data_IF_628234615134
#
_entry.id   IF_628234615134
#
_cell.length_a   1.000
_cell.length_b   1.000
_cell.length_c   1.000
_cell.angle_alpha   90.00
_cell.angle_beta   90.00
_cell.angle_gamma   90.00
#
_symmetry.space_group_name_H-M   'P 1'
#
loop_
_entity.id
_entity.type
_entity.pdbx_description
1 polymer ?
#
# COMPACT_ATOMS: atom_id res chain seq x y z
N UNK A 1 -27.89 -24.22 -43.23
CA UNK A 1 -27.44 -23.70 -44.58
C UNK A 1 -26.14 -23.30 -43.27
N UNK A 2 -25.51 -23.65 -43.89
CA UNK A 2 -23.77 -23.55 -43.40
C UNK A 2 -23.06 -22.52 -44.10
N UNK A 3 -22.94 -21.41 -42.56
CA UNK A 3 -22.32 -19.70 -43.55
C UNK A 3 -20.74 -20.13 -43.04
N UNK A 4 -20.39 -19.61 -44.49
CA UNK A 4 -18.51 -19.88 -44.29
C UNK A 4 -18.36 -18.12 -44.01
N UNK A 5 -17.27 -17.90 -43.05
CA UNK A 5 -16.45 -16.75 -42.62
C UNK A 5 -15.32 -16.73 -43.02
N UNK A 6 -15.09 -15.86 -43.99
CA UNK A 6 -12.99 -15.49 -44.12
C UNK A 6 -12.52 -14.59 -43.27
N UNK A 7 -11.66 -14.74 -42.85
CA UNK A 7 -11.22 -13.53 -41.92
C UNK A 7 -9.59 -13.75 -43.01
N UNK A 8 -9.78 -12.56 -43.36
CA UNK A 8 -7.46 -12.03 -44.25
C UNK A 8 -6.86 -11.34 -43.00
N UNK A 9 -5.91 -12.28 -43.44
CA UNK A 9 -4.94 -11.74 -42.44
C UNK A 9 -3.61 -10.98 -43.28
N UNK A 10 -3.90 -9.95 -43.18
CA UNK A 10 -2.31 -9.34 -44.28
C UNK A 10 -1.39 -9.05 -43.58
N UNK A 11 -0.23 -9.66 -43.90
CA UNK A 11 1.33 -9.34 -43.21
C UNK A 11 1.25 -7.70 -43.44
N UNK A 12 1.36 -7.14 -42.18
CA UNK A 12 1.98 -5.84 -42.42
C UNK A 12 1.37 -4.27 -41.62
N UNK A 13 0.33 -5.01 -41.69
CA UNK A 13 -0.75 -4.26 -40.28
C UNK A 13 -2.36 -4.78 -40.17
N UNK A 14 -2.53 -5.45 -38.98
CA UNK A 14 -3.05 -6.14 -38.40
C UNK A 14 -4.70 -5.18 -38.58
N UNK A 15 -5.42 -5.35 -39.47
CA UNK A 15 -6.56 -4.44 -39.08
C UNK A 15 -7.68 -6.05 -39.47
N UNK A 16 -8.18 -6.49 -38.57
CA UNK A 16 -8.97 -7.63 -38.24
C UNK A 16 -10.46 -7.10 -38.68
N UNK A 17 -10.32 -7.41 -40.12
CA UNK A 17 -12.22 -6.59 -40.66
C UNK A 17 -12.72 -8.02 -40.60
N UNK A 18 -14.08 -8.09 -39.79
CA UNK A 18 -14.99 -9.17 -39.87
C UNK A 18 -15.97 -8.78 -41.05
N UNK A 19 -15.92 -9.35 -42.58
CA UNK A 19 -17.03 -9.02 -43.27
C UNK A 19 -18.23 -9.86 -43.15
N UNK A 20 -18.93 -9.05 -42.71
CA UNK A 20 -20.59 -9.61 -42.63
C UNK A 20 -20.86 -10.28 -44.27
N UNK A 21 -21.46 -11.53 -44.12
CA UNK A 21 -22.30 -11.89 -45.38
C UNK A 21 -23.75 -11.41 -45.43
N UNK A 22 -23.81 -10.63 -46.39
CA UNK A 22 -25.20 -9.53 -46.81
C UNK A 22 -26.53 -11.12 -47.44
N UNK A 23 -27.47 -11.49 -46.61
CA UNK A 23 -28.08 -12.05 -46.89
C UNK A 23 -28.60 -11.53 -48.66
N UNK A 24 -29.35 -11.85 -50.04
CA UNK A 24 -29.43 -10.65 -51.09
C UNK A 24 -31.14 -10.42 -50.75
N UNK A 25 -31.87 -9.29 -50.07
CA UNK A 25 -32.24 -8.30 -50.26
C UNK A 25 -32.28 -6.91 -49.67
N UNK A 26 -32.26 -5.99 -50.34
CA UNK A 26 -32.19 -4.80 -50.45
C UNK A 26 -30.89 -3.71 -50.49
N UNK A 27 -30.65 -3.66 -51.93
CA UNK A 27 -29.19 -2.74 -51.87
C UNK A 27 -29.51 -1.41 -51.94
N UNK A 28 -28.21 -1.13 -50.40
CA UNK A 28 -28.59 -0.03 -50.26
C UNK A 28 -27.20 0.72 -49.35
N UNK A 29 -26.63 0.77 -49.48
CA UNK A 29 -25.02 1.71 -49.49
C UNK A 29 -24.84 1.38 -48.07
N UNK A 30 -22.74 0.44 -48.76
CA UNK A 30 -22.23 -0.07 -47.87
C UNK A 30 -21.84 0.89 -46.36
N UNK A 31 -22.08 0.87 -45.04
CA UNK A 31 -21.29 0.85 -44.22
C UNK A 31 -20.44 -0.44 -43.79
N UNK A 32 -19.17 -0.25 -43.78
CA UNK A 32 -18.53 -1.70 -42.55
C UNK A 32 -19.31 -1.39 -41.48
N UNK A 33 -20.02 -1.85 -40.81
CA UNK A 33 -19.96 -2.36 -39.37
C UNK A 33 -19.15 -2.98 -38.79
N UNK A 34 -17.92 -2.18 -38.04
CA UNK A 34 -16.88 -2.74 -37.20
C UNK A 34 -17.43 -3.41 -36.16
N UNK A 35 -17.31 -4.81 -35.76
CA UNK A 35 -17.20 -4.84 -34.19
C UNK A 35 -16.42 -4.55 -33.75
N UNK A 36 -16.75 -3.29 -32.57
CA UNK A 36 -15.93 -2.80 -32.00
C UNK A 36 -15.57 -3.86 -30.44
N UNK A 37 -16.49 -4.78 -30.23
CA UNK A 37 -16.23 -5.42 -29.41
C UNK A 37 -16.20 -6.99 -29.32
N UNK A 38 -14.80 -7.11 -29.14
CA UNK A 38 -14.40 -8.64 -29.26
C UNK A 38 -14.58 -9.44 -28.30
N UNK A 39 -14.88 -9.02 -27.11
CA UNK A 39 -16.13 -9.21 -25.81
C UNK A 39 -16.84 -10.26 -25.79
N UNK A 40 -17.83 -9.69 -26.82
CA UNK A 40 -19.02 -10.84 -27.04
C UNK A 40 -18.87 -12.17 -28.32
N UNK A 41 -17.50 -12.66 -28.70
CA UNK A 41 -17.28 -13.95 -29.31
C UNK A 41 -17.33 -14.94 -28.23
N UNK A 42 -18.34 -16.00 -27.88
CA UNK A 42 -18.11 -16.99 -27.82
C UNK A 42 -16.80 -18.40 -27.67
N UNK A 43 -16.28 -18.57 -27.00
CA UNK A 43 -15.26 -19.73 -26.80
C UNK A 43 -15.32 -20.71 -28.07
N UNK A 44 -16.35 -21.15 -27.81
CA UNK A 44 -16.34 -22.50 -28.94
C UNK A 44 -16.17 -21.35 -30.20
N UNK A 45 -16.57 -20.40 -30.93
CA UNK A 45 -16.57 -19.62 -32.28
C UNK A 45 -15.16 -19.28 -32.20
N UNK A 46 -14.30 -18.72 -30.84
CA UNK A 46 -12.88 -18.59 -31.13
C UNK A 46 -12.15 -20.18 -31.75
N UNK A 47 -12.51 -21.11 -30.97
CA UNK A 47 -11.74 -22.26 -31.61
C UNK A 47 -12.16 -22.56 -33.02
N UNK A 48 -13.19 -22.31 -33.32
CA UNK A 48 -13.40 -22.89 -34.74
C UNK A 48 -13.05 -21.90 -36.00
N UNK A 49 -13.17 -20.27 -35.72
CA UNK A 49 -12.29 -19.81 -36.39
C UNK A 49 -10.75 -19.75 -36.27
N UNK A 50 -10.21 -20.03 -35.32
CA UNK A 50 -8.65 -20.16 -35.44
C UNK A 50 -8.05 -21.71 -35.84
N UNK A 51 -9.06 -22.68 -35.77
CA UNK A 51 -8.66 -24.33 -36.39
C UNK A 51 -8.08 -24.15 -37.79
N UNK A 52 -7.98 -23.29 -38.41
CA UNK A 52 -7.44 -23.01 -39.92
C UNK A 52 -5.97 -22.09 -39.87
N UNK A 53 -5.61 -21.76 -38.75
CA UNK A 53 -4.74 -21.08 -38.56
C UNK A 53 -3.66 -22.18 -38.20
N UNK A 54 -2.20 -21.75 -39.02
CA UNK A 54 -1.35 -22.41 -38.49
C UNK A 54 -0.44 -22.35 -36.72
N UNK A 55 -0.24 -23.48 -36.45
CA UNK A 55 0.13 -23.39 -34.75
C UNK A 55 0.92 -22.59 -35.23
N UNK A 56 1.97 -22.48 -35.44
CA UNK A 56 3.18 -21.26 -35.73
C UNK A 56 2.21 -19.68 -35.00
N UNK A 57 1.54 -19.22 -36.39
CA UNK A 57 0.64 -18.21 -36.14
C UNK A 57 -0.35 -17.50 -35.18
N UNK A 58 -0.73 -18.70 -34.43
CA UNK A 58 -1.76 -19.19 -33.21
C UNK A 58 -1.00 -18.79 -32.14
N UNK A 59 0.40 -18.95 -32.11
CA UNK A 59 1.43 -18.89 -31.35
C UNK A 59 1.52 -17.22 -30.91
N UNK A 60 1.69 -16.36 -32.52
CA UNK A 60 2.26 -15.10 -32.97
C UNK A 60 0.78 -14.17 -32.14
N UNK A 61 -0.46 -14.93 -32.46
CA UNK A 61 -1.47 -14.69 -32.25
C UNK A 61 -2.06 -14.49 -30.83
N UNK A 62 -1.60 -15.62 -29.82
CA UNK A 62 -1.62 -15.36 -28.16
C UNK A 62 -0.39 -14.26 -27.70
N UNK A 63 0.77 -13.91 -28.49
CA UNK A 63 1.53 -12.78 -28.05
C UNK A 63 0.93 -11.49 -28.52
N UNK A 64 -0.10 -11.11 -29.02
CA UNK A 64 -0.58 -10.37 -29.61
C UNK A 64 -1.75 -9.64 -28.48
N UNK A 65 -2.77 -10.88 -27.99
CA UNK A 65 -3.59 -10.94 -27.65
C UNK A 65 -4.08 -11.77 -26.05
N UNK A 66 -3.84 -11.66 -25.02
CA UNK A 66 -4.10 -12.58 -23.59
C UNK A 66 -5.37 -13.42 -24.40
N UNK A 67 -6.45 -13.26 -24.70
CA UNK A 67 -7.83 -14.19 -24.81
C UNK A 67 -7.20 -15.58 -25.92
N UNK A 68 -6.52 -14.84 -26.85
CA UNK A 68 -6.03 -16.05 -27.46
C UNK A 68 -5.30 -17.31 -26.50
N UNK A 69 -4.74 -16.83 -25.36
CA UNK A 69 -4.36 -17.98 -24.31
C UNK A 69 -5.50 -19.19 -24.46
N UNK A 70 -6.32 -18.88 -23.95
CA UNK A 70 -7.30 -19.76 -23.66
C UNK A 70 -7.54 -21.40 -25.03
N UNK A 71 -7.27 -19.94 -26.00
CA UNK A 71 -7.80 -20.86 -27.30
C UNK A 71 -6.47 -22.04 -27.67
N UNK A 72 -5.07 -21.48 -27.21
CA UNK A 72 -3.65 -22.31 -27.37
C UNK A 72 -3.46 -23.41 -26.69
N UNK A 73 -4.38 -23.05 -25.60
CA UNK A 73 -4.12 -24.17 -24.49
C UNK A 73 -3.45 -26.24 -24.99
N UNK A 74 -3.35 -26.03 -26.03
CA UNK A 74 -3.12 -27.31 -26.54
C UNK A 74 -1.35 -27.28 -27.02
N UNK A 75 -1.10 -26.44 -27.27
CA UNK A 75 -0.17 -25.78 -28.47
C UNK A 75 1.50 -27.03 -27.71
N UNK A 76 2.13 -27.21 -28.23
CA UNK A 76 3.57 -28.51 -28.65
C UNK A 76 4.38 -27.61 -29.29
N UNK A 77 3.99 -26.23 -29.64
CA UNK A 77 5.72 -25.95 -30.54
C UNK A 77 6.84 -25.48 -29.75
N UNK A 78 7.71 -24.69 -30.23
CA UNK A 78 8.87 -24.57 -30.28
C UNK A 78 9.27 -23.41 -28.94
N UNK A 79 9.99 -23.14 -28.14
CA UNK A 79 10.36 -22.43 -27.21
C UNK A 79 10.95 -21.36 -28.02
N UNK A 80 10.62 -20.08 -27.70
CA UNK A 80 10.53 -18.81 -28.44
C UNK A 80 11.17 -17.84 -27.29
N UNK A 81 12.18 -17.31 -27.45
CA UNK A 81 12.98 -15.63 -26.64
C UNK A 81 12.06 -15.10 -27.27
N UNK A 82 11.65 -13.54 -26.33
CA UNK A 82 11.36 -12.18 -26.72
C UNK A 82 12.51 -11.83 -27.08
N UNK A 83 11.97 -10.62 -27.19
CA UNK A 83 13.25 -9.40 -27.81
C UNK A 83 14.07 -9.21 -26.39
N UNK A 84 13.92 -9.82 -25.27
CA UNK A 84 14.66 -9.30 -24.10
C UNK A 84 15.09 -10.81 -23.73
N UNK A 85 15.25 -11.37 -24.13
CA UNK A 85 15.26 -12.85 -24.30
C UNK A 85 14.69 -13.79 -23.17
N UNK A 86 13.77 -13.27 -22.59
CA UNK A 86 12.64 -14.13 -22.46
C UNK A 86 11.96 -15.54 -22.85
N UNK A 87 12.17 -16.32 -22.26
CA UNK A 87 11.81 -17.53 -22.38
C UNK A 87 10.14 -18.06 -22.23
N UNK A 88 9.12 -17.64 -22.87
CA UNK A 88 8.02 -17.53 -22.59
C UNK A 88 7.30 -19.44 -22.74
N UNK A 89 6.77 -19.75 -21.44
CA UNK A 89 6.28 -21.26 -21.35
C UNK A 89 4.41 -21.00 -21.31
N UNK A 90 4.25 -21.81 -22.23
CA UNK A 90 2.74 -21.69 -22.13
C UNK A 90 1.68 -23.12 -21.20
N UNK A 91 2.60 -24.38 -21.69
CA UNK A 91 2.21 -25.43 -21.33
C UNK A 91 3.44 -26.30 -20.36
N UNK A 92 2.57 -27.05 -19.64
CA UNK A 92 4.12 -28.39 -19.12
C UNK A 92 4.80 -28.80 -19.89
N UNK A 93 4.78 -28.80 -21.44
CA UNK A 93 5.16 -29.79 -22.27
C UNK A 93 6.54 -28.54 -22.81
N UNK A 94 6.29 -27.37 -22.91
CA UNK A 94 7.34 -26.40 -23.03
C UNK A 94 7.86 -26.30 -21.63
N UNK A 95 7.88 -25.76 -20.56
CA UNK A 95 8.31 -25.95 -19.45
C UNK A 95 9.32 -27.14 -19.43
N UNK A 96 9.00 -28.26 -19.34
CA UNK A 96 10.09 -29.55 -19.14
C UNK A 96 11.15 -29.23 -20.25
N UNK A 97 10.83 -28.52 -21.47
CA UNK A 97 11.72 -28.58 -22.61
C UNK A 97 12.38 -27.85 -22.50
N UNK A 98 11.46 -26.27 -22.27
CA UNK A 98 13.01 -25.32 -21.41
C UNK A 98 13.96 -25.56 -20.52
N UNK A 99 13.80 -26.60 -18.95
CA UNK A 99 14.61 -27.20 -18.45
C UNK A 99 15.71 -28.05 -19.16
N UNK A 100 15.07 -29.03 -19.99
CA UNK A 100 16.19 -29.98 -20.74
C UNK A 100 16.90 -29.57 -21.56
N UNK A 101 16.54 -28.11 -22.29
CA UNK A 101 17.62 -27.72 -23.12
C UNK A 101 18.65 -26.91 -23.05
N UNK A 102 18.75 -27.11 -21.38
CA UNK A 102 20.34 -27.11 -20.79
C UNK A 102 20.76 -25.29 -20.95
N UNK A 103 20.17 -24.73 -22.20
CA UNK A 103 19.91 -23.35 -22.39
C UNK A 103 19.62 -22.51 -21.06
N UNK A 104 20.44 -22.61 -20.11
CA UNK A 104 19.98 -21.43 -18.70
C UNK A 104 19.22 -20.21 -19.06
N UNK A 105 18.16 -20.30 -18.92
CA UNK A 105 17.51 -19.71 -19.53
C UNK A 105 17.11 -18.66 -18.09
N UNK A 106 17.95 -16.84 -18.17
CA UNK A 106 17.99 -16.00 -17.33
C UNK A 106 16.92 -15.29 -17.09
N UNK A 107 15.73 -15.92 -17.78
CA UNK A 107 14.33 -15.51 -17.67
C UNK A 107 13.50 -15.80 -18.20
N UNK A 108 12.05 -16.52 -17.29
CA UNK A 108 11.42 -17.83 -17.70
C UNK A 108 9.70 -16.55 -17.32
N UNK A 109 8.95 -16.80 -18.35
CA UNK A 109 7.78 -16.43 -18.48
C UNK A 109 6.91 -17.37 -18.30
N UNK A 110 5.92 -17.18 -17.16
CA UNK A 110 5.14 -18.48 -16.86
C UNK A 110 3.38 -18.35 -16.82
N UNK A 111 2.69 -18.98 -17.73
CA UNK A 111 1.47 -18.67 -18.27
C UNK A 111 0.63 -19.53 -18.17
N UNK A 112 0.47 -20.53 -17.06
CA UNK A 112 -0.04 -21.89 -17.15
C UNK A 112 0.15 -21.68 -15.60
N UNK A 113 -0.88 -22.43 -15.04
CA UNK A 113 -1.05 -22.89 -13.18
C UNK A 113 -0.16 -23.90 -13.32
N UNK A 114 1.09 -24.10 -12.36
CA UNK A 114 1.94 -25.22 -12.09
C UNK A 114 1.50 -26.22 -11.31
N UNK A 115 1.89 -27.26 -11.65
CA UNK A 115 1.83 -28.34 -10.13
C UNK A 115 2.69 -28.56 -9.63
N UNK A 116 2.48 -29.21 -8.21
CA UNK A 116 3.44 -29.47 -7.16
C UNK A 116 5.02 -29.42 -8.06
N UNK A 117 5.04 -30.60 -8.67
CA UNK A 117 6.25 -30.91 -9.11
C UNK A 117 6.98 -30.02 -10.16
N UNK A 118 6.27 -28.93 -10.73
CA UNK A 118 6.44 -27.97 -11.58
C UNK A 118 7.50 -27.02 -10.99
N UNK A 119 6.17 -26.87 -9.74
CA UNK A 119 6.65 -26.06 -8.41
C UNK A 119 7.76 -26.21 -8.05
N UNK A 120 8.32 -27.24 -7.90
CA UNK A 120 9.15 -27.54 -6.80
C UNK A 120 10.66 -27.56 -7.87
N UNK A 121 10.49 -28.10 -9.09
CA UNK A 121 11.56 -27.79 -10.57
C UNK A 121 11.68 -26.29 -10.27
N UNK A 122 10.47 -25.38 -10.39
CA UNK A 122 11.45 -23.71 -10.75
C UNK A 122 11.89 -23.34 -9.71
N UNK A 123 11.31 -23.92 -8.38
CA UNK A 123 12.12 -23.22 -6.82
C UNK A 123 13.32 -24.07 -6.93
N UNK A 124 13.57 -25.13 -7.26
CA UNK A 124 15.16 -25.26 -7.23
C UNK A 124 15.94 -24.63 -8.50
N UNK A 125 15.46 -24.19 -9.54
CA UNK A 125 16.50 -23.36 -10.56
C UNK A 125 16.40 -22.16 -10.17
N UNK A 126 14.97 -21.51 -9.50
CA UNK A 126 16.11 -20.30 -8.73
C UNK A 126 17.13 -20.73 -7.66
N UNK A 127 16.72 -21.24 -7.13
CA UNK A 127 17.65 -21.37 -5.23
C UNK A 127 18.97 -22.04 -6.42
N UNK A 128 19.45 -22.64 -6.58
CA UNK A 128 20.63 -22.86 -7.71
C UNK A 128 21.47 -21.90 -8.27
N UNK A 129 20.97 -20.69 -8.80
CA UNK A 129 20.76 -19.10 -9.34
C UNK A 129 21.05 -19.57 -11.00
N UNK A 130 20.19 -21.09 -11.39
CA UNK A 130 20.58 -21.72 -12.49
C UNK A 130 19.39 -20.64 -13.43
N UNK A 131 18.15 -20.09 -13.05
CA UNK A 131 17.07 -19.28 -13.03
C UNK A 131 17.23 -17.85 -12.57
N UNK A 132 17.57 -16.83 -13.32
CA UNK A 132 18.02 -15.52 -12.44
C UNK A 132 16.49 -14.40 -12.01
N UNK A 133 15.77 -15.22 -13.04
CA UNK A 133 14.35 -14.18 -13.15
C UNK A 133 13.08 -15.03 -13.75
N UNK A 134 11.65 -14.90 -13.08
CA UNK A 134 10.70 -15.75 -13.38
C UNK A 134 9.73 -14.88 -13.08
N UNK A 135 9.00 -14.88 -14.23
CA UNK A 135 7.38 -14.02 -14.49
C UNK A 135 6.47 -14.81 -14.51
N UNK A 136 5.21 -14.82 -13.30
CA UNK A 136 3.94 -15.62 -13.58
C UNK A 136 2.94 -14.62 -14.01
N UNK A 137 2.14 -15.60 -14.31
CA UNK A 137 1.00 -15.40 -15.00
C UNK A 137 -0.12 -16.28 -14.68
N UNK A 138 -1.35 -15.88 -15.31
CA UNK A 138 -2.28 -16.75 -15.36
C UNK A 138 -2.73 -17.83 -13.99
N UNK A 139 -2.40 -17.29 -12.48
CA UNK A 139 -2.72 -18.03 -11.21
C UNK A 139 -1.85 -19.23 -11.33
N UNK A 140 -0.34 -18.59 -12.24
CA UNK A 140 0.91 -19.52 -11.25
C UNK A 140 0.89 -19.41 -10.08
N UNK A 141 1.31 -20.25 -9.31
CA UNK A 141 1.91 -20.12 -8.08
C UNK A 141 3.49 -20.98 -7.24
N UNK A 142 4.25 -20.23 -6.66
CA UNK A 142 5.41 -20.62 -6.49
C UNK A 142 5.33 -20.65 -4.92
N UNK A 143 5.90 -21.92 -3.89
CA UNK A 143 6.05 -22.28 -2.96
C UNK A 143 7.25 -21.32 -2.26
N UNK A 144 8.64 -21.19 -2.98
CA UNK A 144 9.46 -20.69 -2.48
C UNK A 144 10.42 -19.93 -3.50
N UNK A 145 11.14 -18.83 -3.69
CA UNK A 145 11.89 -18.14 -4.00
C UNK A 145 13.00 -17.43 -3.30
N UNK A 146 14.08 -18.39 -3.57
CA UNK A 146 15.21 -18.37 -2.92
C UNK A 146 16.56 -16.99 -3.46
N UNK A 147 17.04 -15.90 -3.21
CA UNK A 147 18.09 -15.45 -3.95
C UNK A 147 18.10 -14.57 -5.33
N UNK A 148 16.88 -15.57 -6.09
CA UNK A 148 16.34 -14.88 -7.26
C UNK A 148 15.51 -14.16 -7.31
N UNK A 149 15.14 -13.74 -8.51
CA UNK A 149 13.87 -12.64 -9.05
C UNK A 149 12.75 -12.73 -9.35
N UNK A 150 11.29 -12.47 -9.04
CA UNK A 150 9.87 -13.10 -9.54
C UNK A 150 9.49 -11.70 -9.23
N UNK A 151 8.45 -11.52 -10.62
CA UNK A 151 7.03 -10.79 -11.01
C UNK A 151 5.85 -12.09 -10.79
N UNK A 152 5.32 -11.20 -10.44
CA UNK A 152 4.03 -11.89 -9.63
C UNK A 152 2.40 -11.24 -9.93
N UNK A 153 2.08 -11.23 -11.42
CA UNK A 153 0.83 -10.67 -11.79
C UNK A 153 -0.41 -11.01 -11.36
N UNK A 154 -1.75 -10.39 -11.55
CA UNK A 154 -2.94 -10.41 -11.15
C UNK A 154 -3.60 -11.89 -11.01
N UNK A 155 -3.67 -12.43 -10.25
CA UNK A 155 -4.52 -13.93 -9.96
C UNK A 155 -3.17 -14.83 -9.61
N UNK A 156 -1.73 -14.73 -9.52
CA UNK A 156 -0.30 -15.45 -9.14
C UNK A 156 0.17 -15.02 -7.58
N UNK A 157 0.50 -16.16 -7.38
CA UNK A 157 0.94 -15.70 -5.76
C UNK A 157 2.70 -16.81 -6.04
N UNK A 158 3.20 -16.08 -4.56
CA UNK A 158 4.22 -16.45 -4.08
C UNK A 158 4.23 -16.81 -2.66
N UNK A 159 4.40 -18.11 -2.00
CA UNK A 159 4.49 -18.17 -0.42
C UNK A 159 5.33 -17.17 -0.27
N UNK A 160 6.66 -17.98 -0.07
CA UNK A 160 7.87 -16.94 0.88
C UNK A 160 8.68 -16.88 -0.71
N UNK A 161 9.38 -15.50 -0.37
CA UNK A 161 10.43 -14.86 -1.10
C UNK A 161 11.83 -14.47 0.01
N UNK A 162 13.14 -15.64 0.41
CA UNK A 162 13.75 -15.28 1.01
C UNK A 162 15.07 -14.68 0.04
N UNK A 163 15.83 -13.21 0.81
CA UNK A 163 17.04 -12.84 -0.08
C UNK A 163 17.03 -12.43 -1.48
N UNK A 164 15.57 -12.50 -1.91
CA UNK A 164 15.51 -12.37 -3.44
C UNK A 164 14.90 -11.49 -3.98
N UNK A 165 14.33 -10.29 -4.79
CA UNK A 165 13.91 -9.38 -5.38
C UNK A 165 12.59 -10.03 -6.14
N UNK A 166 11.55 -9.30 -5.18
CA UNK A 166 10.40 -9.15 -5.71
C UNK A 166 9.43 -7.92 -6.45
N UNK A 167 8.48 -8.38 -7.87
CA UNK A 167 7.71 -7.21 -8.04
C UNK A 167 6.54 -7.15 -8.59
N UNK A 168 5.79 -7.21 -7.08
CA UNK A 168 4.32 -7.56 -6.81
C UNK A 168 3.35 -6.76 -7.73
N UNK A 169 2.69 -7.03 -9.05
CA UNK A 169 1.68 -5.79 -9.76
C UNK A 169 0.33 -6.82 -10.30
N UNK A 170 -0.16 -6.38 -8.63
CA UNK A 170 -1.72 -7.31 -8.83
C UNK A 170 -1.86 -8.49 -8.54
N UNK A 171 -0.78 -8.89 -7.95
CA UNK A 171 -0.51 -10.87 -7.33
C UNK A 171 -0.19 -10.78 -6.21
N UNK A 172 -0.17 -11.70 -5.31
CA UNK A 172 0.10 -11.55 -3.88
C UNK A 172 1.38 -12.60 -3.64
N UNK A 173 2.36 -12.10 -2.20
CA UNK A 173 2.96 -12.69 -1.75
C UNK A 173 2.69 -12.99 -0.55
N UNK A 174 2.49 -13.88 0.34
CA UNK A 174 3.25 -14.09 1.67
C UNK A 174 3.99 -13.61 2.27
N UNK A 175 4.78 -13.82 2.16
CA UNK A 175 6.37 -13.53 3.11
C UNK A 175 7.29 -13.27 2.19
N UNK A 176 7.66 -11.63 2.66
CA UNK A 176 9.16 -11.42 2.23
C UNK A 176 9.83 -11.51 3.08
N UNK A 177 11.19 -12.41 3.68
CA UNK A 177 12.02 -12.95 4.48
C UNK A 177 13.29 -12.08 3.89
N UNK A 178 13.78 -10.83 4.33
CA UNK A 178 14.60 -10.44 3.69
C UNK A 178 14.74 -9.54 2.05
N UNK A 179 15.77 -9.62 1.52
CA UNK A 179 16.08 -8.79 -0.05
C UNK A 179 14.97 -7.29 -0.16
N UNK A 180 14.25 -7.43 -1.12
CA UNK A 180 13.93 -6.61 -1.77
C UNK A 180 12.89 -6.21 -2.84
N UNK A 181 11.59 -5.37 -2.21
CA UNK A 181 10.09 -5.83 -3.04
C UNK A 181 9.90 -4.28 -3.61
N UNK A 182 8.85 -4.61 -4.84
CA UNK A 182 8.37 -3.32 -5.45
C UNK A 182 6.74 -4.08 -4.94
N UNK A 183 5.91 -2.79 -4.51
CA UNK A 183 5.01 -3.62 -4.58
C UNK A 183 4.10 -2.28 -5.12
N UNK A 184 2.90 -2.65 -6.49
CA UNK A 184 2.15 -1.92 -6.79
C UNK A 184 0.86 -2.45 -7.74
N UNK A 185 0.04 -1.47 -8.13
CA UNK A 185 -1.30 -1.74 -8.91
C UNK A 185 -1.94 -3.10 -8.28
N UNK A 186 -2.47 -2.85 -7.47
CA UNK A 186 -3.34 -3.48 -6.47
C UNK A 186 -2.44 -5.22 -5.55
N UNK A 187 -0.98 -4.98 -6.15
CA UNK A 187 0.15 -5.73 -5.34
C UNK A 187 -0.36 -6.13 -3.84
N UNK A 188 0.08 -6.73 -2.98
CA UNK A 188 0.21 -7.42 -2.24
C UNK A 188 1.11 -7.92 -1.42
N UNK A 189 1.80 -7.99 -0.23
CA UNK A 189 2.28 -8.20 0.75
C UNK A 189 2.01 -8.32 1.72
N UNK A 190 1.51 -9.66 2.65
CA UNK A 190 1.19 -10.32 3.70
C UNK A 190 1.93 -9.57 4.35
N UNK A 191 3.53 -9.95 4.43
CA UNK A 191 4.22 -10.09 5.95
C UNK A 191 5.47 -9.97 5.12
N UNK A 192 6.49 -8.60 5.72
CA UNK A 192 7.74 -8.18 5.05
C UNK A 192 8.29 -8.73 6.79
N UNK A 193 9.37 -9.35 6.24
CA UNK A 193 10.13 -9.37 8.02
C UNK A 193 11.62 -9.67 7.35
N UNK A 194 12.18 -8.31 7.60
CA UNK A 194 13.59 -7.83 7.10
C UNK A 194 13.57 -7.79 5.76
N UNK A 195 14.50 -7.26 5.23
CA UNK A 195 15.09 -6.68 4.03
C UNK A 195 14.25 -5.56 3.84
N UNK A 196 13.47 -4.66 2.24
CA UNK A 196 13.29 -3.48 2.10
C UNK A 196 12.18 -3.34 0.92
N UNK A 197 11.19 -2.70 0.90
CA UNK A 197 9.90 -2.68 0.31
C UNK A 197 9.55 -0.99 -0.23
N UNK A 198 9.33 -0.82 -1.64
CA UNK A 198 8.98 0.30 -2.25
C UNK A 198 7.35 -0.07 -2.37
N UNK A 199 5.89 0.76 -2.21
CA UNK A 199 4.79 0.33 -2.45
C UNK A 199 4.49 1.93 -2.84
N UNK A 200 3.62 1.91 -3.98
CA UNK A 200 2.95 2.64 -4.84
C UNK A 200 1.67 2.59 -5.28
N UNK A 201 0.73 3.30 -5.70
CA UNK A 201 -0.65 3.52 -5.85
C UNK A 201 -1.48 2.66 -4.87
N UNK A 202 -2.13 1.76 -5.29
CA UNK A 202 -3.02 0.64 -4.39
C UNK A 202 -2.10 -0.64 -4.19
N UNK A 203 -0.98 0.03 -4.23
CA UNK A 203 -0.13 -1.47 -3.31
C UNK A 203 -0.23 -1.25 -1.77
N UNK A 204 -0.14 -2.58 -1.29
CA UNK A 204 -0.50 -2.96 0.08
C UNK A 204 0.45 -3.72 0.69
N UNK A 205 1.24 -3.62 2.06
CA UNK A 205 1.93 -4.15 3.08
C UNK A 205 1.35 -4.52 3.92
N UNK A 206 1.09 -5.99 4.40
CA UNK A 206 -0.26 -5.85 5.25
C UNK A 206 0.98 -5.34 7.02
N UNK A 207 1.96 -6.53 7.53
CA UNK A 207 2.58 -6.47 8.41
C UNK A 207 3.94 -5.70 8.33
N UNK A 208 4.51 -5.66 8.74
CA UNK A 208 6.39 -5.07 8.97
C UNK A 208 7.20 -5.60 10.19
N UNK A 209 7.59 -6.55 10.09
CA UNK A 209 8.44 -7.04 10.98
C UNK A 209 9.98 -7.36 10.62
N UNK A 210 10.31 -6.07 10.87
CA UNK A 210 11.75 -5.78 10.87
C UNK A 210 12.33 -5.19 9.64
N UNK A 211 13.11 -4.35 8.51
CA UNK A 211 13.60 -3.90 7.75
C UNK A 211 13.35 -2.66 7.39
N UNK A 212 12.38 -1.96 5.93
CA UNK A 212 12.36 -0.76 5.61
C UNK A 212 11.31 -0.73 4.88
N UNK A 213 10.40 -0.21 4.77
CA UNK A 213 9.16 -0.03 4.13
C UNK A 213 8.92 1.45 3.73
N UNK A 214 9.38 1.74 2.55
CA UNK A 214 8.45 3.16 1.06
C UNK A 214 7.29 3.00 0.73
N UNK A 215 6.52 3.60 1.50
CA UNK A 215 5.07 3.71 0.56
C UNK A 215 4.73 5.41 0.04
N UNK A 216 4.38 5.40 -0.90
CA UNK A 216 3.89 7.11 -1.40
C UNK A 216 2.94 6.41 -2.56
N UNK A 217 2.53 7.63 -3.07
CA UNK A 217 1.55 8.09 -3.79
C UNK A 217 0.35 7.12 -3.65
N UNK A 218 -0.16 7.13 -2.17
CA UNK A 218 -1.57 6.29 -2.00
C UNK A 218 -1.14 5.00 -1.62
N UNK A 219 0.60 4.47 -1.53
CA UNK A 219 0.35 3.35 -1.03
C UNK A 219 0.41 3.05 0.39
N UNK A 220 -0.07 1.37 0.83
CA UNK A 220 -0.99 1.58 2.27
C UNK A 220 0.09 0.15 3.35
N UNK A 221 0.17 0.52 4.27
CA UNK A 221 0.55 -0.47 5.29
C UNK A 221 -0.24 -0.56 6.54
N UNK A 222 -0.36 -1.83 6.97
CA UNK A 222 -1.51 -2.11 7.81
C UNK A 222 -0.53 -1.71 8.69
N UNK A 223 -0.05 -2.72 9.93
CA UNK A 223 0.47 -2.85 10.85
C UNK A 223 2.11 -2.51 10.96
N UNK A 224 3.29 -1.65 11.20
CA UNK A 224 4.56 -1.64 11.86
C UNK A 224 4.32 -1.97 13.23
N UNK A 225 4.85 -3.30 13.07
CA UNK A 225 5.14 -3.64 14.88
C UNK A 225 6.64 -3.91 14.99
N UNK A 226 7.89 -3.84 14.21
CA UNK A 226 9.27 -3.11 14.57
C UNK A 226 9.95 -2.93 13.06
N UNK A 227 10.79 -1.86 12.60
CA UNK A 227 11.63 -1.90 11.89
C UNK A 227 11.00 -0.34 11.26
N UNK A 228 11.37 0.05 9.67
CA UNK A 228 11.39 1.53 9.51
C UNK A 228 9.90 1.98 8.12
N UNK A 229 9.13 2.35 9.09
CA UNK A 229 8.01 2.68 7.91
C UNK A 229 8.23 3.89 7.52
N UNK A 230 8.30 4.81 6.02
CA UNK A 230 7.77 5.83 5.48
C UNK A 230 7.00 5.91 4.78
N UNK A 231 5.92 6.80 5.13
CA UNK A 231 5.32 7.35 4.34
C UNK A 231 4.93 8.79 3.47
N UNK A 232 5.07 8.94 2.54
CA UNK A 232 5.25 10.41 1.93
C UNK A 232 3.99 10.62 0.83
N UNK A 233 3.63 11.41 0.11
CA UNK A 233 2.62 11.80 -0.82
C UNK A 233 1.06 11.06 -0.91
N UNK A 234 0.46 11.26 0.63
CA UNK A 234 -0.58 10.23 0.89
C UNK A 234 -0.31 9.16 1.21
N UNK A 235 0.78 8.49 1.80
CA UNK A 235 0.84 6.91 1.87
C UNK A 235 -0.17 7.17 3.35
N UNK A 236 -0.38 5.90 3.73
CA UNK A 236 -1.33 5.89 4.43
C UNK A 236 -0.33 4.29 5.58
N UNK A 237 -0.46 4.23 6.88
CA UNK A 237 -0.06 3.11 7.75
C UNK A 237 -1.27 3.39 8.78
N UNK A 238 -2.13 2.55 8.70
CA UNK A 238 -3.10 2.26 9.83
C UNK A 238 -3.03 2.09 11.41
N UNK A 239 -1.72 1.15 11.87
CA UNK A 239 -0.90 0.61 13.47
C UNK A 239 0.16 1.24 13.60
N UNK A 240 0.78 1.41 14.27
CA UNK A 240 2.68 1.55 14.73
C UNK A 240 2.47 0.83 16.03
N UNK A 241 2.74 -0.26 16.20
CA UNK A 241 2.59 -0.71 17.44
C UNK A 241 4.34 -1.15 17.83
N UNK A 242 5.29 -0.92 17.07
CA UNK A 242 6.75 -0.84 17.45
C UNK A 242 7.25 0.06 16.19
N UNK A 243 8.69 0.13 16.54
CA UNK A 243 9.67 0.62 15.48
C UNK A 243 9.27 2.04 15.35
N UNK A 244 9.58 2.55 14.06
CA UNK A 244 9.78 3.41 13.80
C UNK A 244 9.17 3.94 12.35
N UNK A 245 7.95 4.95 12.51
CA UNK A 245 7.44 5.60 11.39
C UNK A 245 7.72 7.05 10.82
N UNK A 246 7.97 7.28 9.80
CA UNK A 246 7.40 8.54 9.35
C UNK A 246 6.73 9.01 8.34
N UNK A 247 6.19 10.10 8.67
CA UNK A 247 5.17 10.89 7.79
C UNK A 247 5.56 12.08 7.10
N UNK A 248 4.99 12.44 5.76
CA UNK A 248 5.01 13.80 4.76
C UNK A 248 3.92 13.65 3.81
N UNK A 249 3.73 14.99 3.65
CA UNK A 249 3.05 15.32 2.63
C UNK A 249 1.49 14.63 2.56
N UNK A 250 0.81 15.23 3.69
CA UNK A 250 -0.55 14.39 3.38
C UNK A 250 -0.59 13.09 3.96
N UNK A 251 0.72 12.65 4.48
CA UNK A 251 0.07 10.71 4.81
C UNK A 251 -0.21 10.93 6.23
N UNK A 252 -1.22 9.30 6.69
CA UNK A 252 -1.62 9.49 7.64
C UNK A 252 -1.18 8.06 8.57
N UNK A 253 -1.28 8.53 9.64
CA UNK A 253 -1.05 6.89 10.59
C UNK A 253 -2.57 6.54 11.01
N UNK A 254 -3.87 5.69 11.33
CA UNK A 254 -4.57 5.76 12.13
C UNK A 254 -4.24 5.97 13.40
N UNK A 255 -3.37 4.69 14.17
CA UNK A 255 -3.23 4.86 15.06
C UNK A 255 -1.91 4.21 15.94
N UNK A 256 -1.07 4.77 17.20
CA UNK A 256 -0.07 4.38 17.03
C UNK A 256 -0.38 4.00 19.10
N UNK A 257 -0.37 2.36 19.05
CA UNK A 257 0.10 1.86 20.15
C UNK A 257 1.31 2.14 20.89
N UNK A 258 2.42 1.94 20.11
CA UNK A 258 4.04 1.75 20.52
C UNK A 258 4.95 2.28 19.45
N UNK A 259 6.10 2.30 19.73
CA UNK A 259 7.20 2.99 18.49
C UNK A 259 7.31 4.66 18.78
N UNK A 260 8.20 4.87 17.60
CA UNK A 260 8.10 6.11 17.79
C UNK A 260 8.05 6.85 16.11
N UNK A 261 6.98 7.86 16.18
CA UNK A 261 6.73 8.36 14.80
C UNK A 261 7.07 9.71 14.79
N UNK A 262 7.58 9.95 13.51
CA UNK A 262 7.56 11.88 13.36
C UNK A 262 6.51 12.42 11.90
N UNK A 263 5.77 13.21 12.30
CA UNK A 263 5.24 13.50 11.31
C UNK A 263 5.36 14.97 11.16
N UNK A 264 5.24 15.36 9.59
CA UNK A 264 5.40 16.71 8.91
C UNK A 264 4.17 17.08 7.63
N UNK A 265 3.76 17.92 7.72
CA UNK A 265 1.96 18.18 6.98
C UNK A 265 1.52 17.03 7.03
N UNK A 266 1.12 16.57 8.15
CA UNK A 266 0.50 14.72 8.33
C UNK A 266 -0.44 14.98 9.48
N UNK A 267 -0.89 13.82 9.53
CA UNK A 267 -1.82 13.35 10.45
C UNK A 267 -1.66 11.92 10.87
N UNK A 268 -1.90 12.17 12.46
CA UNK A 268 -1.90 10.99 12.95
C UNK A 268 -3.40 10.41 13.72
N UNK A 269 -4.34 9.68 13.77
CA UNK A 269 -5.34 9.71 14.19
C UNK A 269 -5.72 9.61 15.99
N UNK A 270 -5.21 8.47 16.28
CA UNK A 270 -4.99 8.19 18.07
C UNK A 270 -3.47 7.82 18.37
N UNK A 271 -2.84 8.34 19.43
CA UNK A 271 -1.77 8.03 20.71
C UNK A 271 -2.65 7.91 21.66
N UNK A 272 -2.39 5.85 21.69
CA UNK A 272 -2.73 4.84 23.33
C UNK A 272 -1.04 4.94 23.68
N UNK A 273 -0.23 4.72 23.21
CA UNK A 273 1.41 4.37 23.41
C UNK A 273 2.48 4.81 22.25
N UNK A 274 3.54 5.13 22.60
CA UNK A 274 4.91 5.47 22.08
C UNK A 274 4.82 6.88 22.27
N UNK A 275 5.76 6.99 21.56
CA UNK A 275 6.55 8.64 21.22
C UNK A 275 6.04 8.85 19.66
N UNK A 276 5.62 10.21 19.63
CA UNK A 276 5.07 10.97 18.28
C UNK A 276 5.48 12.11 18.61
N UNK A 277 6.05 12.69 16.84
CA UNK A 277 6.71 14.14 17.25
C UNK A 277 6.30 14.50 15.96
N UNK A 278 5.40 15.56 15.97
CA UNK A 278 4.76 16.09 14.88
C UNK A 278 4.98 17.99 14.55
N UNK A 279 5.07 17.83 13.26
CA UNK A 279 5.70 19.74 12.97
C UNK A 279 5.23 20.12 11.93
N UNK A 280 4.65 21.55 11.94
CA UNK A 280 4.59 22.06 10.51
C UNK A 280 2.90 21.46 9.72
N UNK A 281 2.08 21.80 10.65
CA UNK A 281 0.42 21.97 10.06
C UNK A 281 0.29 20.53 10.30
N UNK A 282 0.78 19.87 11.27
CA UNK A 282 0.19 18.11 11.24
C UNK A 282 -0.66 18.48 12.89
N UNK A 283 -1.52 17.50 12.43
CA UNK A 283 -2.28 17.08 13.54
C UNK A 283 -2.38 15.93 14.06
N UNK A 284 -2.73 15.73 15.69
CA UNK A 284 -2.95 14.40 16.38
C UNK A 284 -4.40 14.29 16.66
N UNK A 285 -5.37 13.34 16.31
CA UNK A 285 -6.70 13.60 17.13
C UNK A 285 -7.25 13.32 17.80
N UNK A 286 -6.59 12.31 18.74
CA UNK A 286 -6.30 11.70 19.97
C UNK A 286 -5.28 11.39 20.79
N UNK A 287 -5.64 12.04 21.65
CA UNK A 287 -3.95 11.53 23.02
C UNK A 287 -4.79 10.88 24.21
N UNK A 288 -4.76 9.41 24.42
CA UNK A 288 -5.27 8.55 25.37
C UNK A 288 -3.90 7.92 26.04
N UNK A 289 -2.88 8.22 25.53
CA UNK A 289 -1.46 7.67 26.18
C UNK A 289 -0.66 7.69 25.45
N UNK A 290 0.92 7.39 26.34
CA UNK A 290 1.83 7.96 25.31
C UNK A 290 2.58 9.68 25.30
N UNK A 291 3.41 9.65 25.10
CA UNK A 291 4.05 11.01 24.59
C UNK A 291 3.91 11.67 23.27
N UNK A 292 3.15 13.13 23.09
CA UNK A 292 3.21 13.60 21.76
C UNK A 292 4.04 14.89 21.73
N UNK A 293 4.77 15.11 21.20
CA UNK A 293 5.73 16.63 20.86
C UNK A 293 4.80 17.19 19.56
N UNK A 294 3.98 17.99 19.93
CA UNK A 294 3.41 18.99 18.55
C UNK A 294 4.47 20.55 18.48
N UNK A 295 4.48 20.97 17.32
CA UNK A 295 4.82 22.33 16.94
C UNK A 295 4.40 22.59 15.79
N UNK A 296 3.47 23.88 15.73
CA UNK A 296 3.07 24.74 14.75
C UNK A 296 1.82 23.05 14.08
N UNK A 297 0.68 22.94 14.73
CA UNK A 297 0.17 21.90 15.16
C UNK A 297 -1.55 22.17 15.35
N UNK A 298 -2.39 21.21 15.23
CA UNK A 298 -3.23 20.41 16.19
C UNK A 298 -3.61 19.55 16.83
N UNK A 299 -4.24 19.70 18.42
CA UNK A 299 -4.31 18.25 18.89
C UNK A 299 -6.05 17.83 18.94
N UNK A 300 -6.90 17.24 18.09
CA UNK A 300 -8.06 17.00 18.88
C UNK A 300 -8.62 17.11 20.39
N UNK A 301 -8.08 15.95 20.77
CA UNK A 301 -8.15 15.92 22.63
C UNK A 301 -7.67 14.90 22.84
N UNK A 302 -7.27 15.50 24.59
CA UNK A 302 -6.68 14.80 25.36
C UNK A 302 -7.23 14.16 26.67
N UNK A 303 -7.43 13.00 26.69
CA UNK A 303 -7.59 12.61 27.79
C UNK A 303 -7.05 11.14 28.73
N UNK A 304 -5.52 11.14 28.19
CA UNK A 304 -4.76 10.62 29.13
C UNK A 304 -3.02 10.83 28.56
N UNK A 305 -2.05 10.51 28.72
CA UNK A 305 -0.47 10.73 28.29
C UNK A 305 0.01 12.17 28.64
N UNK A 306 1.09 12.23 27.96
CA UNK A 306 1.73 13.87 27.94
C UNK A 306 1.46 14.39 26.36
N UNK A 307 1.35 15.77 26.42
CA UNK A 307 1.52 16.50 25.02
C UNK A 307 2.57 17.93 25.84
N UNK A 308 3.65 18.15 24.87
CA UNK A 308 4.65 19.08 24.74
C UNK A 308 4.36 20.13 23.54
N UNK A 309 3.75 21.04 23.96
CA UNK A 309 3.43 21.87 22.47
C UNK A 309 4.12 23.10 22.51
N UNK A 310 4.27 23.62 21.58
CA UNK A 310 4.41 25.33 21.09
C UNK A 310 3.55 25.43 19.87
N UNK A 311 2.82 26.77 19.44
CA UNK A 311 2.29 27.25 18.98
C UNK A 311 0.95 26.32 18.26
N UNK A 312 0.42 25.66 19.07
CA UNK A 312 -0.17 24.10 18.85
C UNK A 312 -1.66 25.16 19.32
N UNK A 313 -2.86 24.21 18.51
CA UNK A 313 -4.31 24.07 19.10
C UNK A 313 -4.47 22.90 20.03
N UNK A 314 -5.34 23.16 20.75
CA UNK A 314 -5.77 21.86 21.13
C UNK A 314 -7.07 22.00 22.04
N UNK A 315 -8.41 21.03 21.09
CA UNK A 315 -9.41 21.61 21.51
C UNK A 315 -10.14 20.68 22.68
N UNK A 316 -9.52 19.69 23.55
CA UNK A 316 -10.46 19.21 24.49
C UNK A 316 -9.06 18.76 25.43
N UNK A 317 -9.35 19.31 26.91
CA UNK A 317 -8.52 18.48 27.77
C UNK A 317 -9.15 18.15 28.66
N UNK A 318 -9.27 16.39 29.00
CA UNK A 318 -9.93 15.94 30.24
C UNK A 318 -9.20 14.76 30.39
N UNK A 319 -7.59 15.00 31.32
CA UNK A 319 -6.84 14.05 31.49
C UNK A 319 -5.33 14.44 30.96
N UNK A 320 -4.38 13.72 31.69
CA UNK A 320 -3.04 13.41 31.20
C UNK A 320 -2.64 14.65 31.05
N UNK A 321 -0.96 14.87 30.76
CA UNK A 321 -0.60 16.35 30.95
C UNK A 321 -0.61 17.51 30.07
N UNK A 322 -0.15 18.54 29.79
CA UNK A 322 -0.12 19.52 28.88
C UNK A 322 1.39 20.29 29.15
N UNK A 323 2.40 20.06 28.45
CA UNK A 323 3.75 21.54 28.46
C UNK A 323 3.38 22.55 27.38
N UNK A 324 3.07 23.27 27.87
CA UNK A 324 3.04 24.45 27.24
C UNK A 324 4.12 25.25 26.72
N UNK A 325 5.15 24.86 25.90
CA UNK A 325 6.90 25.49 25.76
C UNK A 325 7.01 26.63 26.01
N UNK A 326 6.21 27.58 24.61
CA UNK A 326 6.53 28.94 24.44
C UNK A 326 4.64 29.51 23.47
N UNK A 327 4.99 30.66 22.96
CA UNK A 327 4.15 31.44 22.26
C UNK A 327 2.90 30.70 21.60
N UNK A 328 1.70 31.12 21.59
CA UNK A 328 0.64 30.54 20.46
C UNK A 328 -0.37 30.05 20.81
N UNK A 329 0.02 28.51 21.85
CA UNK A 329 -0.55 27.66 22.40
C UNK A 329 -2.26 27.91 23.07
N UNK A 330 -3.24 27.59 22.21
CA UNK A 330 -4.08 27.59 22.47
C UNK A 330 -5.28 26.29 23.43
N UNK A 331 -5.50 26.19 24.60
CA UNK A 331 -6.33 24.98 24.98
C UNK A 331 -7.93 25.76 24.65
N UNK A 332 -8.43 24.64 24.81
CA UNK A 332 -9.91 24.86 24.61
C UNK A 332 -11.04 23.60 25.51
N UNK A 333 -11.87 23.79 26.04
CA UNK A 333 -12.77 22.81 26.94
C UNK A 333 -11.78 21.96 27.99
N UNK A 334 -11.12 22.76 28.96
CA UNK A 334 -10.66 21.98 29.68
C UNK A 334 -11.02 21.80 31.26
N UNK A 335 -11.16 20.59 31.39
CA UNK A 335 -12.05 19.85 31.97
C UNK A 335 -10.86 19.34 33.20
N UNK A 336 -10.19 18.39 33.10
CA UNK A 336 -9.51 17.78 34.15
C UNK A 336 -7.99 17.60 33.77
N UNK A 337 -7.05 17.56 34.42
CA UNK A 337 -5.42 17.54 34.30
C UNK A 337 -4.27 17.92 34.64
N UNK A 338 -3.40 18.09 33.85
CA UNK A 338 -2.44 18.67 34.37
C UNK A 338 -1.46 20.25 33.53
N UNK A 339 -1.99 21.11 33.41
CA UNK A 339 -1.46 22.08 32.72
C UNK A 339 -0.30 22.63 33.41
N UNK A 340 1.72 22.38 32.63
CA UNK A 340 2.63 23.64 32.74
C UNK A 340 2.36 24.49 32.06
N UNK A 341 3.20 25.82 32.07
CA UNK A 341 3.62 26.68 31.47
C UNK A 341 4.50 27.77 31.91
N UNK A 342 5.53 27.89 30.32
CA UNK A 342 7.26 28.31 30.90
C UNK A 342 6.42 29.75 30.55
N UNK A 343 5.66 30.54 29.89
CA UNK A 343 5.03 31.89 30.04
C UNK A 343 3.65 32.27 29.71
N UNK A 344 3.32 32.54 30.68
CA UNK A 344 1.91 32.90 30.77
C UNK A 344 1.22 33.62 29.84
N UNK A 345 1.74 34.40 29.67
CA UNK A 345 1.36 35.62 28.61
C UNK A 345 1.14 35.51 26.74
N UNK A 346 1.42 34.00 26.72
CA UNK A 346 0.81 33.23 25.30
C UNK A 346 -0.01 32.16 25.46
N UNK A 347 -0.34 31.74 26.67
CA UNK A 347 -1.56 30.82 26.87
C UNK A 347 -2.97 31.08 26.64
N UNK A 348 -3.90 30.58 25.87
CA UNK A 348 -5.21 31.32 25.73
C UNK A 348 -5.87 29.86 26.44
N UNK A 349 -6.41 30.21 27.46
CA UNK A 349 -7.32 29.41 27.71
C UNK A 349 -8.74 29.63 27.85
N UNK A 350 -9.99 29.00 27.36
CA UNK A 350 -11.45 28.83 27.10
C UNK A 350 -11.98 27.33 28.14
N UNK A 351 -12.22 27.97 28.79
CA UNK A 351 -12.83 26.86 29.89
C UNK A 351 -14.68 27.19 30.05
N UNK A 352 -15.18 26.00 30.27
CA UNK A 352 -16.52 26.59 30.37
C UNK A 352 -16.76 26.00 32.13
N UNK A 353 -15.78 25.61 32.92
CA UNK A 353 -15.57 25.32 34.22
C UNK A 353 -15.24 26.99 34.89
N UNK A 354 -15.46 27.11 36.36
CA UNK A 354 -15.24 28.44 36.82
C UNK A 354 -14.09 27.65 37.56
N UNK A 355 -12.62 29.07 37.21
CA UNK A 355 -11.60 28.74 38.14
C UNK A 355 -11.83 29.48 39.39
N UNK A 356 -10.63 28.58 40.59
CA UNK A 356 -10.56 29.90 41.61
C UNK A 356 -9.07 29.93 41.80
N UNK A 357 -8.19 31.07 42.02
CA UNK A 357 -6.86 30.93 41.68
C UNK A 357 -6.48 30.47 43.24
N UNK A 358 -5.98 30.17 43.95
CA UNK A 358 -5.45 29.92 44.84
C UNK A 358 -4.09 29.89 45.26
N UNK A 359 -2.90 30.71 45.17
CA UNK A 359 -1.50 30.68 44.97
C UNK A 359 -1.26 30.91 43.70
N UNK A 360 -0.02 29.93 43.30
CA UNK A 360 0.80 29.55 42.43
C UNK A 360 -0.44 28.46 41.90
N UNK A 361 -1.61 28.24 42.22
CA UNK A 361 -2.73 27.16 41.63
C UNK A 361 -3.76 27.74 41.21
N UNK A 362 -3.89 27.37 39.97
CA UNK A 362 -5.41 27.02 39.81
C UNK A 362 -6.26 26.15 40.35
N UNK A 363 -7.76 25.99 40.93
CA UNK A 363 -8.24 25.02 41.40
C UNK A 363 -9.56 25.34 40.57
N UNK A 364 -10.13 23.84 40.17
CA UNK A 364 -11.50 24.27 39.74
C UNK A 364 -12.50 24.36 40.64
N UNK A 365 -13.51 25.48 40.86
CA UNK A 365 -14.39 25.60 41.84
C UNK A 365 -15.60 25.09 41.76
N UNK A 366 -15.96 24.71 43.09
CA UNK A 366 -17.16 23.98 43.48
C UNK A 366 -17.83 22.68 42.75
N UNK A 367 -16.31 21.63 43.09
CA UNK A 367 -16.02 20.35 42.16
C UNK A 367 -16.28 19.51 43.37
N UNK A 368 -16.95 18.78 43.53
CA UNK A 368 -16.96 17.37 44.44
C UNK A 368 -15.45 16.96 44.77
N UNK A 369 -14.81 16.42 46.18
CA UNK A 369 -13.55 15.88 46.37
C UNK A 369 -13.27 14.38 45.31
N UNK A 370 -14.30 14.13 45.05
CA UNK A 370 -14.06 12.81 43.88
C UNK A 370 -13.91 13.14 42.13
N UNK A 371 -14.17 14.26 42.17
CA UNK A 371 -14.23 15.64 40.76
C UNK A 371 -12.79 15.48 40.34
N UNK A 372 -12.56 15.47 38.76
CA UNK A 372 -11.27 15.93 38.49
C UNK A 372 -10.40 16.71 38.49
N UNK A 373 -9.13 17.04 39.08
CA UNK A 373 -8.27 17.79 39.63
C UNK A 373 -7.35 18.40 38.53
N UNK A 374 -7.85 19.57 37.89
CA UNK A 374 -7.24 20.04 37.27
C UNK A 374 -6.41 21.17 37.74
N UNK A 375 -4.87 21.23 37.35
CA UNK A 375 -3.54 21.38 38.25
C UNK A 375 -2.88 22.44 37.07
N UNK A 376 -3.06 23.89 37.11
CA UNK A 376 -2.33 25.09 35.84
C UNK A 376 -1.16 25.00 37.17
N UNK A 377 0.16 24.94 36.51
CA UNK A 377 1.04 25.48 37.01
C UNK A 377 2.44 26.52 35.82
N UNK A 378 2.75 27.86 36.68
CA UNK A 378 3.21 28.71 35.72
C UNK A 378 4.15 29.36 36.29
N UNK A 379 5.48 29.05 35.84
CA UNK A 379 6.73 29.51 36.62
C UNK A 379 7.48 30.93 36.21
N UNK A 380 6.38 32.22 36.01
CA UNK A 380 6.97 33.43 35.83
C UNK A 380 5.44 33.92 36.69
N UNK A 381 5.42 34.11 37.45
CA UNK A 381 4.10 34.34 38.46
C UNK A 381 4.04 35.85 38.80
N UNK A 382 5.10 36.45 38.37
CA UNK A 382 4.56 37.84 38.38
C UNK A 382 3.29 38.70 37.39
N UNK A 383 2.52 37.82 36.91
CA UNK A 383 2.17 38.27 35.40
C UNK A 383 0.64 37.21 35.84
N UNK A 384 0.56 36.55 36.71
CA UNK A 384 -0.55 35.70 36.36
C UNK A 384 -2.08 36.56 36.49
N UNK A 385 -1.80 37.55 37.20
CA UNK A 385 -3.14 37.88 37.62
C UNK A 385 -4.01 38.66 36.71
N UNK A 386 -3.54 39.24 35.64
CA UNK A 386 -4.35 40.19 34.49
C UNK A 386 -4.56 39.41 33.42
N UNK A 387 -3.70 38.17 32.91
CA UNK A 387 -3.27 37.65 31.67
C UNK A 387 -3.66 35.97 30.99
N UNK A 388 -4.47 35.66 31.92
CA UNK A 388 -5.13 34.62 31.29
C UNK A 388 -6.36 35.35 31.11
N UNK A 389 -7.01 35.93 30.16
CA UNK A 389 -7.95 35.98 29.23
C UNK A 389 -9.03 34.47 29.81
N UNK A 390 -9.59 34.60 30.70
CA UNK A 390 -10.36 33.79 31.10
C UNK A 390 -11.64 34.20 30.38
N UNK A 391 -11.56 33.95 29.07
CA UNK A 391 -13.34 33.96 28.37
C UNK A 391 -14.00 32.96 28.87
N UNK A 392 -14.95 32.95 30.30
CA UNK A 392 -16.53 32.10 30.52
C UNK A 392 -17.01 31.96 29.45
#
# INVERSE_FOLDING_TARGET
>A
MRKWFRVAIAVGVVTVGVIGVHTPASAGKGSAERMTNLHEVPSDLWKEMLSPISEADLACLAQIDKRFYAVVAGYRGELRRDAKGVVHVHTAGQFERALQSGSWVDQLGVHFPLNEEEQTKITNALKEQTLIYAELYNGATLPTVAHGQVSVYPGCSVTTVTDGRVNVRGGTVTTVAGGFANVCRGGTITTLSGGSACIRGSGMVTTVNGGSVFAVDGGMITTVSSGVARADMGGTITTVSGGTASLCGGSTIGEVTGGTVCCEKSSVGSVSGGEVYCRHQSSVGSITGGEVTCRDGSVGSITGGGLKCWDTSVDSVDGGTVKCMNNGVKLKNVLAGRITCNSPDNLTLESDVPFTAQGHLLHTAGMDPDSATLIIECWDAKRLLPICQLKS
#
